data_IF_154545451110
#
_entry.id   IF_154545451110
#
_cell.length_a   1.000
_cell.length_b   1.000
_cell.length_c   1.000
_cell.angle_alpha   90.00
_cell.angle_beta   90.00
_cell.angle_gamma   90.00
#
_symmetry.space_group_name_H-M   'P 1'
#
loop_
_entity.id
_entity.type
_entity.pdbx_description
1 polymer ?
#
# COMPACT_ATOMS: atom_id res chain seq x y z
N UNK A 1 -31.79 -57.05 -41.13
CA UNK A 1 -29.96 -57.60 -40.62
C UNK A 1 -29.21 -56.44 -40.74
N UNK A 2 -28.69 -55.72 -39.95
CA UNK A 2 -27.81 -54.83 -40.11
C UNK A 2 -27.77 -53.71 -39.34
N UNK A 3 -27.89 -53.10 -38.11
CA UNK A 3 -27.69 -52.06 -37.24
C UNK A 3 -26.14 -51.86 -36.93
N UNK A 4 -25.28 -50.92 -37.37
CA UNK A 4 -23.94 -50.46 -37.40
C UNK A 4 -23.70 -49.87 -36.43
N UNK A 5 -22.75 -50.53 -35.41
CA UNK A 5 -22.53 -49.67 -34.16
C UNK A 5 -21.17 -48.02 -34.53
N UNK A 6 -21.73 -47.37 -34.17
CA UNK A 6 -20.92 -45.78 -33.87
C UNK A 6 -19.28 -46.13 -32.93
N UNK A 7 -18.03 -46.07 -33.72
CA UNK A 7 -17.11 -46.28 -32.51
C UNK A 7 -16.81 -44.43 -31.59
N UNK A 8 -16.58 -44.85 -30.36
CA UNK A 8 -15.89 -43.87 -29.39
C UNK A 8 -14.88 -42.50 -29.82
N UNK A 9 -15.47 -41.61 -28.83
CA UNK A 9 -14.80 -40.58 -28.60
C UNK A 9 -13.63 -39.83 -28.58
N UNK A 10 -13.07 -38.80 -28.88
CA UNK A 10 -11.52 -38.27 -28.50
C UNK A 10 -11.57 -37.56 -27.22
N UNK A 11 -10.55 -37.39 -26.14
CA UNK A 11 -10.26 -36.64 -25.04
C UNK A 11 -10.54 -35.28 -24.97
N UNK A 12 -10.97 -34.25 -23.46
CA UNK A 12 -10.69 -32.89 -23.70
C UNK A 12 -9.76 -31.96 -23.96
N UNK A 13 -9.85 -31.13 -24.74
CA UNK A 13 -8.83 -30.26 -24.71
C UNK A 13 -9.95 -29.18 -23.38
N UNK A 14 -8.58 -28.93 -22.56
CA UNK A 14 -9.02 -28.36 -21.70
C UNK A 14 -8.74 -26.32 -21.88
N UNK A 15 -9.37 -25.55 -22.78
CA UNK A 15 -9.27 -23.76 -22.73
C UNK A 15 -8.83 -23.25 -21.34
N UNK A 16 -7.96 -22.13 -21.28
CA UNK A 16 -7.81 -21.62 -20.17
C UNK A 16 -8.22 -20.26 -21.05
N UNK A 17 -9.13 -19.31 -20.12
CA UNK A 17 -9.45 -18.36 -20.27
C UNK A 17 -8.49 -16.91 -20.28
N UNK A 18 -8.37 -16.55 -21.70
CA UNK A 18 -7.00 -15.28 -21.08
C UNK A 18 -8.09 -13.85 -20.86
N UNK A 19 -7.90 -13.54 -19.82
CA UNK A 19 -8.75 -12.07 -19.41
C UNK A 19 -7.55 -11.48 -20.24
N UNK A 20 -8.42 -10.77 -21.68
CA UNK A 20 -7.40 -8.89 -22.47
C UNK A 20 -8.06 -8.43 -21.26
N UNK A 21 -6.73 -7.42 -20.26
CA UNK A 21 -7.42 -6.55 -19.68
C UNK A 21 -6.47 -5.20 -20.99
N UNK A 22 -7.15 -4.92 -21.82
CA UNK A 22 -6.77 -3.35 -22.08
C UNK A 22 -7.39 -2.45 -21.36
N UNK A 23 -6.16 -1.54 -20.95
CA UNK A 23 -6.04 0.18 -19.86
C UNK A 23 -5.77 1.09 -21.47
N UNK A 24 -6.78 2.18 -21.06
CA UNK A 24 -6.22 3.14 -22.51
C UNK A 24 -5.55 3.62 -22.25
N UNK A 25 -4.87 4.80 -23.74
CA UNK A 25 -3.56 6.15 -23.39
C UNK A 25 -4.56 6.99 -22.99
N UNK A 26 -3.67 7.70 -22.39
CA UNK A 26 -3.75 9.04 -21.76
C UNK A 26 -2.95 9.75 -22.02
N UNK A 27 -3.18 10.44 -23.34
CA UNK A 27 -2.27 11.84 -24.21
C UNK A 27 -2.18 12.42 -23.52
N UNK A 28 -0.86 12.93 -22.92
CA UNK A 28 -0.48 14.33 -22.20
C UNK A 28 0.11 14.92 -23.62
N UNK A 29 0.38 16.05 -24.63
CA UNK A 29 1.03 16.18 -25.60
C UNK A 29 1.21 17.89 -24.19
N UNK A 30 2.97 17.79 -24.34
CA UNK A 30 3.48 18.81 -23.76
C UNK A 30 4.49 19.05 -24.55
N UNK A 31 4.23 19.89 -25.83
CA UNK A 31 5.27 20.55 -26.15
C UNK A 31 6.33 21.76 -25.32
N UNK A 32 7.33 21.31 -25.30
CA UNK A 32 8.46 22.55 -25.13
C UNK A 32 9.63 21.65 -26.45
N UNK A 33 9.47 22.83 -27.26
CA UNK A 33 11.17 22.30 -28.27
C UNK A 33 12.11 23.18 -26.77
N UNK A 34 13.56 22.58 -26.67
CA UNK A 34 14.70 23.26 -27.27
C UNK A 34 15.51 22.32 -27.75
N UNK A 35 16.52 22.62 -28.68
CA UNK A 35 18.08 22.66 -28.78
C UNK A 35 18.88 21.18 -29.22
N UNK A 36 19.06 21.01 -30.68
CA UNK A 36 19.93 19.88 -31.84
C UNK A 36 19.69 18.83 -30.53
N UNK A 37 18.45 17.77 -30.95
CA UNK A 37 17.89 16.52 -30.78
C UNK A 37 18.95 15.98 -30.79
N UNK A 38 19.21 15.61 -28.94
CA UNK A 38 20.41 14.37 -28.81
C UNK A 38 19.98 13.03 -28.99
N UNK A 39 21.19 12.42 -29.20
CA UNK A 39 21.79 11.04 -29.22
C UNK A 39 20.50 10.22 -27.96
N UNK A 40 19.42 9.82 -28.64
CA UNK A 40 18.20 9.23 -27.47
C UNK A 40 18.17 7.84 -28.07
N UNK A 41 17.89 6.73 -27.32
CA UNK A 41 17.66 5.71 -26.69
C UNK A 41 16.46 4.91 -26.14
N UNK A 42 15.21 4.20 -27.08
CA UNK A 42 13.95 3.63 -26.27
C UNK A 42 13.45 1.99 -26.29
N UNK A 43 13.32 1.42 -25.53
CA UNK A 43 12.69 -0.37 -25.46
C UNK A 43 11.57 0.09 -26.21
N UNK A 44 11.40 -0.34 -27.06
CA UNK A 44 9.98 -1.03 -27.93
C UNK A 44 9.21 -2.64 -28.14
N UNK A 45 8.63 -2.91 -27.55
CA UNK A 45 7.88 -2.63 -25.94
C UNK A 45 8.53 -1.73 -25.35
N UNK A 46 8.20 -1.14 -24.41
CA UNK A 46 9.17 -0.20 -23.21
C UNK A 46 8.98 -1.74 -22.39
N UNK A 47 8.03 -3.00 -22.10
CA UNK A 47 7.87 -3.94 -20.91
C UNK A 47 8.05 -4.77 -22.25
N UNK A 48 8.55 -5.88 -22.17
CA UNK A 48 8.50 -7.40 -22.72
C UNK A 48 8.39 -8.94 -21.95
N UNK A 49 7.55 -8.96 -22.29
CA UNK A 49 7.22 -11.00 -21.20
C UNK A 49 8.04 -11.61 -22.00
N UNK A 50 8.91 -12.43 -21.39
CA UNK A 50 9.78 -13.87 -21.71
C UNK A 50 9.07 -14.29 -23.08
N UNK A 51 10.20 -14.27 -23.82
CA UNK A 51 9.76 -15.06 -25.53
C UNK A 51 9.23 -13.74 -26.13
N UNK A 52 8.67 -12.70 -25.82
CA UNK A 52 8.69 -11.82 -26.99
C UNK A 52 9.65 -11.18 -27.53
N UNK A 53 9.64 -10.09 -28.73
CA UNK A 53 10.67 -9.16 -29.38
C UNK A 53 10.95 -8.20 -28.82
N UNK A 54 11.85 -7.91 -28.52
CA UNK A 54 12.14 -6.06 -28.36
C UNK A 54 13.71 -5.36 -29.24
N UNK A 55 12.88 -3.95 -29.47
CA UNK A 55 13.66 -3.53 -30.57
C UNK A 55 13.94 -2.27 -29.22
N UNK A 56 15.52 -2.00 -29.46
CA UNK A 56 16.41 -0.87 -28.77
C UNK A 56 16.26 0.18 -29.91
N UNK A 57 15.39 1.21 -30.04
CA UNK A 57 15.11 1.93 -31.16
C UNK A 57 16.01 3.07 -30.70
N UNK A 58 16.79 3.42 -32.09
CA UNK A 58 17.70 4.40 -31.80
C UNK A 58 16.87 5.78 -32.05
N UNK A 59 17.22 7.01 -32.07
CA UNK A 59 16.52 8.41 -32.35
C UNK A 59 17.89 9.30 -32.65
N UNK A 60 17.63 10.17 -33.42
CA UNK A 60 18.03 11.32 -33.51
C UNK A 60 19.74 10.60 -33.70
N UNK A 61 20.33 9.85 -34.65
CA UNK A 61 21.27 9.32 -35.27
C UNK A 61 22.24 10.21 -36.15
N UNK A 62 23.32 10.86 -35.31
CA UNK A 62 24.15 11.77 -36.22
C UNK A 62 24.41 11.42 -37.58
N UNK A 63 24.41 12.30 -38.50
CA UNK A 63 24.61 12.00 -40.09
C UNK A 63 26.25 11.71 -40.48
N UNK A 64 26.78 11.66 -39.33
CA UNK A 64 28.16 11.70 -39.88
C UNK A 64 29.13 10.44 -39.26
N UNK A 65 27.81 9.56 -38.55
CA UNK A 65 28.64 8.08 -38.78
C UNK A 65 28.84 6.88 -39.31
N UNK A 66 30.50 6.34 -38.55
CA UNK A 66 31.03 5.64 -39.33
C UNK A 66 30.81 4.52 -38.44
N UNK A 67 30.08 3.85 -37.85
CA UNK A 67 29.80 2.85 -36.91
C UNK A 67 29.22 3.03 -35.95
N UNK A 68 28.36 1.78 -35.19
CA UNK A 68 27.74 1.52 -33.79
C UNK A 68 28.16 0.38 -33.18
N UNK A 69 28.68 0.71 -32.10
CA UNK A 69 28.88 -0.89 -31.14
C UNK A 69 27.56 -0.90 -30.15
N UNK A 70 27.23 -2.02 -29.97
CA UNK A 70 26.20 -2.29 -28.83
C UNK A 70 27.21 -3.39 -27.67
N UNK A 71 26.46 -2.69 -26.84
CA UNK A 71 27.64 -3.21 -25.38
C UNK A 71 26.74 -4.06 -24.44
N UNK A 72 26.88 -4.78 -24.06
CA UNK A 72 25.82 -5.30 -22.49
C UNK A 72 26.54 -4.46 -21.14
N UNK A 73 25.78 -4.28 -20.42
CA UNK A 73 26.23 -3.60 -19.25
C UNK A 73 26.51 -1.91 -19.02
N UNK A 74 27.33 -1.36 -18.07
CA UNK A 74 26.56 0.22 -18.02
C UNK A 74 28.18 1.44 -18.62
N UNK A 75 29.28 0.26 -19.51
CA UNK A 75 30.31 0.96 -20.16
C UNK A 75 30.48 -0.38 -21.46
N UNK A 76 31.24 0.74 -22.25
CA UNK A 76 31.84 0.18 -23.39
C UNK A 76 33.02 -0.73 -23.28
N UNK A 77 32.49 -2.04 -22.74
CA UNK A 77 33.72 -2.97 -22.34
C UNK A 77 33.59 -3.96 -23.52
N UNK A 78 34.91 -4.48 -24.34
CA UNK A 78 34.96 -5.27 -25.22
C UNK A 78 34.62 -6.43 -24.98
N UNK A 79 34.78 -7.14 -23.81
CA UNK A 79 34.21 -8.30 -23.33
C UNK A 79 32.67 -8.43 -23.54
N UNK A 80 32.02 -7.29 -23.00
CA UNK A 80 30.38 -7.43 -22.74
C UNK A 80 29.73 -6.88 -24.50
N UNK A 81 30.70 -6.85 -25.60
CA UNK A 81 30.42 -6.57 -26.93
C UNK A 81 29.56 -7.46 -27.41
N UNK A 82 28.34 -7.18 -27.64
CA UNK A 82 27.04 -7.94 -28.41
C UNK A 82 27.11 -7.84 -30.28
N UNK A 83 27.32 -7.01 -30.81
CA UNK A 83 27.32 -6.44 -31.86
C UNK A 83 27.73 -5.01 -32.75
N UNK A 84 28.74 -5.30 -33.57
CA UNK A 84 29.26 -4.05 -34.03
C UNK A 84 28.89 -3.77 -35.75
N UNK A 85 28.85 -2.70 -35.87
CA UNK A 85 28.04 -2.11 -37.47
C UNK A 85 28.92 -1.28 -37.94
N UNK A 86 29.52 -1.59 -39.41
CA UNK A 86 30.64 -0.78 -40.01
C UNK A 86 29.26 0.32 -40.99
N UNK A 87 29.05 1.14 -40.98
CA UNK A 87 27.98 2.40 -41.84
C UNK A 87 28.49 2.27 -43.03
N UNK A 88 29.96 2.13 -43.71
CA UNK A 88 30.67 2.16 -45.11
C UNK A 88 30.10 1.09 -45.80
N UNK A 89 30.71 -0.22 -45.18
CA UNK A 89 30.46 -1.69 -45.43
C UNK A 89 29.35 -2.59 -45.45
N UNK A 90 28.45 -1.98 -44.41
CA UNK A 90 27.59 -2.33 -44.14
C UNK A 90 27.41 -3.78 -43.19
N UNK A 91 29.05 -3.86 -42.61
CA UNK A 91 28.74 -5.62 -42.09
C UNK A 91 28.91 -4.82 -40.93
N UNK A 92 28.30 -6.55 -40.20
CA UNK A 92 27.79 -7.09 -38.67
C UNK A 92 28.49 -7.51 -38.30
N UNK A 93 29.62 -7.39 -37.18
CA UNK A 93 30.26 -8.08 -36.73
C UNK A 93 29.82 -8.48 -34.88
N UNK A 94 29.72 -10.48 -34.86
CA UNK A 94 29.07 -10.58 -33.32
C UNK A 94 30.32 -10.14 -32.91
N UNK A 95 30.38 -9.68 -31.50
CA UNK A 95 30.74 -9.53 -30.05
C UNK A 95 31.02 -10.88 -29.34
N UNK A 96 31.71 -11.10 -28.13
CA UNK A 96 31.95 -11.93 -26.98
C UNK A 96 30.26 -12.37 -26.46
N UNK A 97 29.55 -11.06 -26.41
CA UNK A 97 28.61 -11.07 -25.33
C UNK A 97 27.26 -11.18 -26.60
N UNK A 98 27.71 -11.82 -27.89
CA UNK A 98 26.49 -11.79 -29.18
C UNK A 98 25.78 -13.50 -28.45
N UNK A 99 24.19 -13.68 -28.65
CA UNK A 99 23.53 -14.40 -28.07
C UNK A 99 23.33 -15.04 -29.13
N UNK A 100 23.48 -14.76 -30.64
CA UNK A 100 22.55 -15.51 -31.51
C UNK A 100 20.74 -14.82 -32.17
N UNK A 101 20.12 -14.04 -31.21
CA UNK A 101 19.25 -13.62 -30.99
C UNK A 101 19.22 -12.33 -31.33
N UNK A 102 20.41 -11.18 -31.27
CA UNK A 102 20.82 -10.12 -31.42
C UNK A 102 20.50 -9.35 -33.10
N UNK A 103 19.90 -8.10 -33.46
CA UNK A 103 20.43 -7.98 -35.30
C UNK A 103 20.21 -6.71 -35.09
N UNK A 104 21.40 -6.14 -35.45
CA UNK A 104 21.63 -4.74 -35.59
C UNK A 104 21.01 -4.47 -36.81
N UNK A 105 20.43 -3.13 -37.15
CA UNK A 105 19.82 -2.32 -38.07
C UNK A 105 20.63 -1.30 -38.35
N UNK A 106 20.46 -1.12 -40.24
CA UNK A 106 21.30 0.17 -40.06
C UNK A 106 20.96 1.74 -39.32
N UNK A 107 20.01 2.02 -39.17
CA UNK A 107 19.56 2.98 -38.30
C UNK A 107 20.16 2.83 -37.06
N UNK A 108 21.20 1.87 -36.50
CA UNK A 108 22.05 1.83 -35.07
C UNK A 108 20.80 1.09 -34.07
N UNK A 109 19.43 0.79 -34.22
CA UNK A 109 18.89 -0.09 -33.45
C UNK A 109 19.12 -1.29 -33.49
N UNK A 110 18.88 -1.70 -31.99
CA UNK A 110 19.67 -3.29 -31.90
C UNK A 110 17.75 -4.59 -31.57
N UNK A 111 17.66 -5.05 -32.51
CA UNK A 111 16.54 -6.25 -32.13
C UNK A 111 17.25 -7.50 -31.26
N UNK A 112 16.17 -7.69 -30.45
CA UNK A 112 16.51 -8.91 -29.59
C UNK A 112 15.11 -9.72 -29.73
N UNK A 113 15.52 -11.17 -30.23
CA UNK A 113 14.48 -12.19 -30.82
C UNK A 113 14.07 -12.60 -29.32
N UNK A 114 13.13 -13.35 -28.81
CA UNK A 114 12.77 -14.16 -27.89
C UNK A 114 13.75 -13.94 -26.88
N UNK A 115 13.43 -12.77 -26.02
CA UNK A 115 14.52 -12.52 -24.70
C UNK A 115 14.07 -13.00 -23.86
N UNK A 116 14.84 -13.70 -22.74
CA UNK A 116 14.44 -14.21 -21.46
C UNK A 116 15.04 -13.06 -20.29
N UNK A 117 14.93 -13.61 -19.36
CA UNK A 117 15.06 -12.67 -17.69
C UNK A 117 16.79 -13.00 -17.88
N UNK A 118 17.65 -13.39 -18.54
CA UNK A 118 19.02 -12.80 -18.92
C UNK A 118 18.97 -11.68 -19.89
N UNK A 119 18.54 -11.30 -20.74
CA UNK A 119 18.76 -10.21 -21.12
C UNK A 119 18.15 -8.82 -20.46
N UNK A 120 17.96 -8.97 -19.05
CA UNK A 120 17.44 -7.81 -18.31
C UNK A 120 18.60 -7.29 -17.58
N UNK A 121 18.71 -5.53 -18.07
CA UNK A 121 20.33 -5.22 -17.35
C UNK A 121 20.22 -3.88 -18.78
N UNK A 122 21.43 -3.04 -18.08
CA UNK A 122 21.53 -2.03 -18.92
C UNK A 122 22.78 -2.38 -20.11
N UNK A 123 22.41 -1.29 -21.31
CA UNK A 123 22.93 -1.87 -22.27
C UNK A 123 23.10 -0.67 -23.30
N UNK A 124 24.72 -0.62 -23.52
CA UNK A 124 25.40 0.81 -23.93
C UNK A 124 25.49 1.32 -25.47
N UNK A 125 25.06 1.77 -26.04
CA UNK A 125 25.10 2.07 -27.23
C UNK A 125 26.80 3.15 -27.66
N UNK A 126 27.23 2.82 -28.28
CA UNK A 126 28.82 3.26 -28.66
C UNK A 126 28.57 3.63 -30.24
N UNK A 127 28.62 4.94 -30.70
CA UNK A 127 28.60 5.62 -32.04
C UNK A 127 30.04 5.98 -31.92
N UNK A 128 30.98 6.01 -33.26
CA UNK A 128 31.76 6.25 -33.67
C UNK A 128 31.39 7.14 -34.85
N UNK A 129 31.81 8.56 -34.96
CA UNK A 129 31.79 9.53 -35.76
C UNK A 129 32.73 9.86 -36.03
N UNK A 130 33.52 10.29 -37.39
CA UNK A 130 34.51 10.97 -38.09
C UNK A 130 35.38 11.63 -37.12
N UNK A 131 34.94 12.81 -36.11
CA UNK A 131 35.67 13.78 -35.50
C UNK A 131 35.32 13.84 -33.82
N UNK A 132 34.54 12.49 -33.51
CA UNK A 132 34.99 12.17 -31.62
C UNK A 132 33.95 11.26 -31.82
N UNK A 133 34.69 10.66 -30.37
CA UNK A 133 33.74 8.98 -30.09
C UNK A 133 33.29 9.39 -29.03
N UNK A 134 31.69 9.77 -28.61
CA UNK A 134 30.79 10.17 -27.45
C UNK A 134 29.77 8.74 -27.57
N UNK A 135 29.70 8.54 -26.49
CA UNK A 135 29.12 7.52 -26.22
C UNK A 135 27.98 8.13 -24.79
N UNK A 136 26.82 7.80 -24.77
CA UNK A 136 25.11 7.98 -23.76
C UNK A 136 24.62 6.69 -24.03
N UNK A 137 24.89 6.54 -22.98
CA UNK A 137 23.89 5.57 -22.59
C UNK A 137 22.83 6.08 -21.64
N UNK A 138 21.45 5.68 -21.43
CA UNK A 138 20.04 5.32 -20.64
C UNK A 138 18.93 4.60 -21.34
N UNK A 139 18.53 3.27 -20.71
CA UNK A 139 17.37 3.04 -20.81
C UNK A 139 17.06 2.57 -19.62
N UNK A 140 15.55 2.43 -19.71
CA UNK A 140 14.43 2.05 -18.13
C UNK A 140 14.72 0.74 -18.00
N UNK A 141 15.63 0.47 -16.72
CA UNK A 141 14.71 -0.70 -15.52
C UNK A 141 13.07 -1.17 -16.18
N UNK A 142 12.76 -2.27 -15.12
CA UNK A 142 10.98 -2.82 -15.38
C UNK A 142 10.11 -2.25 -14.83
N UNK A 143 9.36 -1.82 -15.01
CA UNK A 143 8.10 -1.37 -14.35
C UNK A 143 7.67 -2.02 -13.30
N UNK A 144 7.51 -1.81 -12.10
CA UNK A 144 7.09 -2.14 -10.94
C UNK A 144 5.94 -2.63 -10.36
N UNK A 145 5.17 -4.07 -10.40
CA UNK A 145 4.22 -4.32 -10.45
C UNK A 145 3.61 -3.22 -9.59
N UNK A 146 1.84 -2.83 -8.72
CA UNK A 146 1.21 -2.28 -8.15
C UNK A 146 1.74 -2.69 -6.48
N UNK A 147 2.42 -2.14 -5.98
CA UNK A 147 2.76 -2.62 -4.59
C UNK A 147 1.31 -3.05 -3.62
N UNK A 148 1.68 -3.81 -2.62
CA UNK A 148 0.24 -4.55 -1.64
C UNK A 148 0.93 -4.02 -0.01
N UNK A 149 0.41 -3.44 0.65
CA UNK A 149 0.50 -3.77 1.83
C UNK A 149 0.38 -5.22 2.75
N UNK A 150 0.98 -6.29 3.45
CA UNK A 150 0.72 -7.20 4.50
C UNK A 150 1.11 -6.52 5.30
N UNK A 151 -0.01 -7.39 6.35
CA UNK A 151 0.24 -7.15 8.33
C UNK A 151 0.61 -8.73 8.76
N UNK A 152 1.54 -8.48 10.20
CA UNK A 152 1.48 -10.14 10.86
C UNK A 152 0.30 -9.90 11.80
N UNK A 153 -0.15 -8.84 11.97
CA UNK A 153 -1.47 -8.37 12.49
C UNK A 153 -2.86 -7.74 12.09
N UNK A 154 -4.52 -8.51 11.86
CA UNK A 154 -5.27 -7.25 11.47
C UNK A 154 -5.85 -6.57 12.41
N UNK A 155 -5.95 -7.03 13.42
CA UNK A 155 -6.94 -6.39 14.77
C UNK A 155 -6.05 -5.84 16.05
N UNK A 156 -4.28 -5.27 15.76
CA UNK A 156 -3.68 -5.07 17.25
C UNK A 156 -4.67 -4.58 18.43
N UNK A 157 -4.15 -5.10 19.25
CA UNK A 157 -4.62 -4.66 20.78
C UNK A 157 -3.94 -3.62 21.38
N UNK A 158 -4.23 -2.38 21.50
CA UNK A 158 -3.63 -1.16 22.23
C UNK A 158 -2.78 -1.72 23.46
N UNK A 159 -1.41 -1.26 23.29
CA UNK A 159 0.10 -1.62 24.29
C UNK A 159 -0.21 -2.96 23.91
N UNK A 160 -0.45 -3.85 23.16
CA UNK A 160 -0.11 -5.39 22.68
C UNK A 160 1.38 -5.79 22.23
N UNK A 161 1.56 -6.18 21.53
CA UNK A 161 2.64 -6.77 20.51
C UNK A 161 2.91 -5.64 19.13
N UNK A 162 3.89 -5.60 19.09
CA UNK A 162 4.39 -4.70 17.86
C UNK A 162 3.51 -5.58 16.89
N UNK A 163 3.46 -3.94 15.43
CA UNK A 163 2.40 -4.26 14.23
C UNK A 163 3.91 -4.45 13.27
N UNK A 164 3.68 -5.37 12.17
CA UNK A 164 4.46 -5.56 11.37
C UNK A 164 3.88 -5.05 9.87
N UNK A 165 4.09 -4.06 9.73
CA UNK A 165 3.98 -3.43 7.70
C UNK A 165 4.10 -4.39 6.48
N UNK A 166 4.23 -4.98 5.96
CA UNK A 166 5.03 -5.16 5.00
C UNK A 166 4.41 -5.13 3.43
N UNK A 167 5.69 -4.13 2.55
CA UNK A 167 5.49 -3.78 2.00
C UNK A 167 6.49 -4.84 0.18
N UNK A 168 4.99 -5.44 -0.38
CA UNK A 168 5.42 -6.25 -1.38
C UNK A 168 4.55 -6.52 -3.08
N UNK A 169 5.16 -6.40 -3.90
CA UNK A 169 6.44 -7.87 -3.59
C UNK A 169 7.59 -7.29 -3.80
N UNK A 170 8.99 -7.77 -3.28
CA UNK A 170 9.93 -7.56 -3.30
C UNK A 170 10.19 -7.60 -4.46
N UNK A 171 11.24 -6.39 -4.78
CA UNK A 171 11.57 -6.16 -6.57
C UNK A 171 13.32 -5.43 -6.03
N UNK A 172 13.75 -5.67 -7.01
CA UNK A 172 15.50 -5.42 -6.64
C UNK A 172 15.52 -4.25 -7.54
N UNK A 173 16.67 -3.43 -7.62
CA UNK A 173 17.07 -1.80 -7.52
C UNK A 173 15.38 -0.73 -6.96
N UNK A 174 15.04 -1.00 -5.81
CA UNK A 174 13.61 -0.62 -5.52
C UNK A 174 13.34 0.19 -4.27
N UNK A 175 13.19 1.35 -4.52
CA UNK A 175 12.91 2.28 -3.08
C UNK A 175 11.39 2.02 -2.78
N UNK A 176 11.59 1.74 -1.36
CA UNK A 176 10.13 2.28 -0.85
C UNK A 176 10.06 3.27 0.22
N UNK A 177 8.87 3.79 0.05
CA UNK A 177 8.18 5.18 1.13
C UNK A 177 7.40 4.94 1.77
N UNK A 178 7.15 4.88 2.97
CA UNK A 178 5.74 4.64 3.76
C UNK A 178 5.07 6.37 3.97
N UNK A 179 3.48 6.20 3.75
CA UNK A 179 3.07 7.04 4.12
C UNK A 179 1.75 7.04 5.19
N UNK A 180 1.39 7.75 5.75
CA UNK A 180 0.02 7.51 6.54
C UNK A 180 -0.96 9.07 6.59
N UNK A 181 -1.90 8.66 6.03
CA UNK A 181 -2.79 9.51 5.30
C UNK A 181 -2.38 10.48 4.74
N UNK A 182 -1.60 10.20 3.90
CA UNK A 182 -1.05 10.61 2.38
C UNK A 182 0.23 12.03 2.92
N UNK A 183 0.65 11.78 4.18
CA UNK A 183 2.02 12.63 4.58
C UNK A 183 2.86 11.26 4.74
N UNK A 184 4.21 11.78 4.65
CA UNK A 184 5.26 10.78 5.14
C UNK A 184 5.88 10.42 6.44
N UNK A 185 5.69 9.09 6.62
CA UNK A 185 5.47 8.76 7.81
C UNK A 185 6.94 9.28 9.26
N UNK A 186 6.14 9.45 10.09
CA UNK A 186 6.86 10.29 11.47
C UNK A 186 7.26 9.42 11.99
N UNK A 187 8.68 8.91 11.59
CA UNK A 187 9.71 7.82 12.12
C UNK A 187 10.02 8.19 13.66
N UNK A 188 9.95 7.48 14.39
CA UNK A 188 10.34 7.57 15.52
C UNK A 188 10.67 6.14 16.36
N UNK A 189 10.87 6.27 17.87
CA UNK A 189 11.71 5.03 18.82
C UNK A 189 10.55 3.88 18.64
N UNK A 190 9.28 4.15 18.21
CA UNK A 190 8.16 3.55 18.19
C UNK A 190 8.00 2.98 16.93
N UNK A 191 7.82 4.13 16.09
CA UNK A 191 7.82 3.68 14.53
C UNK A 191 8.63 3.45 13.51
N UNK A 192 9.33 2.36 13.54
CA UNK A 192 10.73 2.13 12.56
C UNK A 192 10.73 1.27 11.47
N UNK A 193 11.11 1.99 10.65
CA UNK A 193 11.75 1.29 9.06
C UNK A 193 12.71 0.32 9.29
N UNK A 194 12.30 -0.71 8.63
CA UNK A 194 13.67 -1.49 8.38
C UNK A 194 15.11 -1.06 7.41
N UNK A 195 15.75 -1.39 7.39
CA UNK A 195 17.30 -1.13 6.67
C UNK A 195 16.91 -0.37 5.43
N UNK A 196 15.98 -1.57 4.42
CA UNK A 196 15.64 -1.36 2.52
C UNK A 196 14.28 -0.85 2.95
N UNK A 197 14.22 -0.21 4.11
CA UNK A 197 12.90 0.52 4.33
C UNK A 197 11.15 -0.02 3.88
N UNK A 198 11.53 -1.51 3.20
CA UNK A 198 10.41 -2.00 3.03
C UNK A 198 9.73 -2.62 3.83
N UNK A 199 10.02 -2.95 5.39
CA UNK A 199 9.27 -3.08 6.66
C UNK A 199 8.74 -2.50 7.78
N UNK A 200 7.79 -1.70 7.61
CA UNK A 200 7.12 -0.62 8.85
C UNK A 200 6.90 -1.87 10.00
N UNK A 201 7.68 -1.28 11.52
CA UNK A 201 7.48 -1.95 12.62
C UNK A 201 6.70 -0.97 13.29
N UNK A 202 5.82 -1.14 14.53
CA UNK A 202 5.01 -0.06 14.60
C UNK A 202 5.29 -0.87 16.34
N UNK A 203 6.38 -0.19 16.92
CA UNK A 203 6.36 -0.94 18.64
C UNK A 203 5.09 -0.40 19.55
N UNK A 204 4.41 -1.25 20.42
CA UNK A 204 3.70 -0.50 21.47
C UNK A 204 2.24 0.49 20.64
N UNK A 205 1.53 0.18 19.47
CA UNK A 205 0.46 0.21 19.37
C UNK A 205 -0.50 0.92 19.87
N UNK A 206 -0.94 2.20 19.87
CA UNK A 206 -1.89 3.21 19.96
C UNK A 206 -3.41 3.34 19.15
N UNK A 207 -4.14 3.94 19.74
CA UNK A 207 -5.59 3.98 19.04
C UNK A 207 -4.94 5.27 17.91
N UNK A 208 -4.16 6.19 18.14
CA UNK A 208 -3.58 6.90 17.65
C UNK A 208 -2.58 6.50 16.24
N UNK A 209 -2.49 5.31 16.09
CA UNK A 209 -1.91 4.80 15.10
C UNK A 209 -2.79 4.14 14.10
N UNK A 210 -4.11 4.23 14.28
CA UNK A 210 -5.34 3.89 13.15
C UNK A 210 -5.48 4.93 12.28
N UNK A 211 -5.23 4.26 10.85
CA UNK A 211 -5.67 5.10 9.98
C UNK A 211 -4.78 4.14 8.53
N UNK A 212 -5.35 4.89 7.50
CA UNK A 212 -4.93 4.58 6.31
C UNK A 212 -3.18 4.64 5.65
N UNK A 213 -2.46 3.59 5.69
CA UNK A 213 -0.95 3.37 5.22
C UNK A 213 -1.41 2.65 4.02
N UNK A 214 -0.24 3.85 3.62
CA UNK A 214 0.23 3.34 1.50
C UNK A 214 1.74 3.47 1.82
N UNK A 215 2.65 2.35 0.80
CA UNK A 215 3.31 2.34 0.54
C UNK A 215 3.48 2.59 -0.97
N UNK A 216 4.99 3.00 -0.80
CA UNK A 216 5.14 3.94 -2.60
C UNK A 216 6.32 2.97 -2.77
N UNK A 217 6.55 2.52 -4.35
CA UNK A 217 7.75 1.59 -4.85
C UNK A 217 7.92 2.52 -5.83
N UNK A 218 9.26 2.45 -5.88
CA UNK A 218 10.48 3.30 -6.86
C UNK A 218 11.27 3.17 -7.67
N UNK A 219 11.27 2.98 -8.82
CA UNK A 219 12.83 3.04 -9.22
C UNK A 219 13.28 3.79 -10.44
N UNK A 220 14.24 3.60 -11.40
CA UNK A 220 14.20 5.01 -12.29
C UNK A 220 13.77 5.16 -13.36
N UNK A 221 12.42 4.31 -13.63
CA UNK A 221 11.46 3.70 -14.74
C UNK A 221 9.85 4.21 -14.45
N UNK A 222 9.36 3.71 -12.81
CA UNK A 222 7.98 3.32 -12.38
C UNK A 222 7.94 4.01 -11.17
N UNK A 223 7.66 4.63 -10.98
CA UNK A 223 6.59 4.39 -9.58
C UNK A 223 5.14 4.23 -9.03
N UNK A 224 4.89 3.12 -8.02
CA UNK A 224 3.93 2.90 -7.22
C UNK A 224 3.35 3.31 -6.55
N UNK A 225 2.02 3.20 -6.07
CA UNK A 225 1.61 3.35 -4.93
C UNK A 225 0.36 2.05 -4.64
N UNK A 226 0.54 1.78 -2.96
CA UNK A 226 -0.52 0.87 -2.92
C UNK A 226 -1.91 1.47 -2.71
N UNK A 227 -2.93 0.57 -2.91
CA UNK A 227 -4.47 0.34 -2.14
C UNK A 227 -4.03 0.81 -0.57
N UNK A 228 -4.86 1.72 -0.14
CA UNK A 228 -4.87 2.35 1.92
C UNK A 228 -5.20 1.19 2.42
N UNK A 229 -3.88 0.92 2.96
CA UNK A 229 -4.14 -0.30 4.42
C UNK A 229 -4.97 0.22 5.35
N UNK A 230 -5.73 0.05 5.64
CA UNK A 230 -6.34 0.46 7.06
C UNK A 230 -6.11 -0.15 8.45
N UNK A 231 -4.70 0.10 9.05
CA UNK A 231 -4.75 -0.34 10.47
C UNK A 231 -5.67 0.07 11.07
N UNK A 232 -6.30 -1.20 11.70
CA UNK A 232 -7.43 -0.92 12.82
C UNK A 232 -7.20 -1.03 14.74
N UNK A 233 -7.13 -0.75 15.27
CA UNK A 233 -6.61 -0.69 16.69
C UNK A 233 -7.66 -1.11 17.93
N UNK A 234 -7.72 -1.87 17.96
CA UNK A 234 -8.95 -2.40 19.12
C UNK A 234 -8.57 -1.80 20.76
N UNK A 235 -9.22 -1.00 21.30
CA UNK A 235 -9.16 -0.55 22.36
C UNK A 235 -10.13 -0.74 23.31
N UNK A 236 -10.53 -0.40 24.85
CA UNK A 236 -11.29 -0.02 25.63
C UNK A 236 -12.01 -1.75 26.07
N UNK A 237 -12.79 -1.22 26.70
CA UNK A 237 -13.74 0.28 26.89
C UNK A 237 -12.85 0.63 27.79
N UNK A 238 -12.53 2.32 27.54
CA UNK A 238 -12.19 2.94 28.90
C UNK A 238 -13.20 3.28 30.05
N UNK A 239 -12.68 3.88 30.86
CA UNK A 239 -13.35 4.19 32.23
C UNK A 239 -14.64 4.61 32.01
N UNK A 240 -15.80 4.35 32.21
CA UNK A 240 -17.32 4.73 31.93
C UNK A 240 -17.49 5.56 32.42
N UNK A 241 -18.19 6.79 32.14
CA UNK A 241 -18.45 7.74 32.74
C UNK A 241 -20.43 7.80 32.80
N UNK A 242 -21.04 7.95 33.43
CA UNK A 242 -22.43 8.55 33.60
C UNK A 242 -23.16 9.63 33.23
N UNK A 243 -23.87 10.43 32.57
CA UNK A 243 -24.49 11.13 32.55
C UNK A 243 -25.81 11.13 32.68
N UNK A 244 -26.39 12.47 32.88
CA UNK A 244 -25.75 13.78 33.44
C UNK A 244 -25.10 13.33 34.47
N UNK A 245 -24.47 14.41 35.16
CA UNK A 245 -23.74 14.54 36.40
C UNK A 245 -24.27 14.31 37.70
N UNK A 246 -25.58 15.00 37.59
CA UNK A 246 -26.90 15.06 39.02
C UNK A 246 -26.92 14.12 39.72
N UNK A 247 -26.63 13.97 40.33
CA UNK A 247 -26.87 13.07 41.64
C UNK A 247 -28.69 12.49 42.25
N UNK A 248 -28.61 14.36 42.29
CA UNK A 248 -29.81 14.28 43.58
C UNK A 248 -30.93 14.83 42.62
N UNK A 249 -32.12 14.05 42.74
CA UNK A 249 -33.69 14.08 41.99
C UNK A 249 -35.23 14.26 43.23
N UNK A 250 -35.69 14.85 42.91
CA UNK A 250 -36.78 15.10 43.74
C UNK A 250 -38.07 14.01 43.24
N UNK A 251 -38.35 13.50 44.71
CA UNK A 251 -39.66 12.34 44.10
C UNK A 251 -40.66 12.66 43.05
N UNK A 252 -41.36 11.62 41.79
CA UNK A 252 -41.51 11.82 40.69
C UNK A 252 -40.90 12.53 39.39
N UNK A 253 -40.02 13.01 39.69
CA UNK A 253 -39.27 13.19 38.54
C UNK A 253 -39.15 12.20 37.91
N UNK A 254 -38.14 12.01 36.50
CA UNK A 254 -37.56 11.20 35.27
C UNK A 254 -36.22 11.12 36.03
N UNK A 255 -36.19 10.19 35.69
CA UNK A 255 -34.37 9.87 36.37
C UNK A 255 -34.01 9.12 34.68
N UNK A 256 -33.01 9.55 33.85
CA UNK A 256 -32.48 9.52 33.02
C UNK A 256 -30.94 9.20 32.59
N UNK A 257 -30.70 8.28 33.12
CA UNK A 257 -29.34 7.82 32.98
C UNK A 257 -28.27 7.25 31.65
N UNK A 258 -27.53 8.27 31.10
CA UNK A 258 -26.59 7.07 29.97
C UNK A 258 -25.40 7.24 30.18
N UNK A 259 -24.72 5.71 29.88
CA UNK A 259 -23.47 5.32 30.18
C UNK A 259 -22.74 5.41 28.84
N UNK A 260 -21.29 5.95 29.22
CA UNK A 260 -20.50 6.10 27.94
C UNK A 260 -19.14 5.83 28.19
N UNK A 261 -18.44 5.03 27.27
CA UNK A 261 -16.97 4.69 27.35
C UNK A 261 -16.26 4.41 25.84
N UNK A 262 -15.19 4.89 25.50
CA UNK A 262 -14.36 5.20 24.43
C UNK A 262 -14.10 3.72 24.05
N UNK A 263 -14.28 3.37 22.93
CA UNK A 263 -13.68 1.90 22.95
C UNK A 263 -14.23 1.99 21.21
N UNK A 264 -13.33 0.71 20.87
CA UNK A 264 -13.12 0.24 19.39
C UNK A 264 -12.90 -1.46 19.94
N UNK A 265 -14.17 -2.37 18.78
CA UNK A 265 -14.92 -1.95 18.37
C UNK A 265 -16.09 -0.87 19.88
N UNK A 266 -17.01 -0.50 19.25
CA UNK A 266 -18.22 -0.08 20.28
C UNK A 266 -18.89 -1.46 21.56
N UNK A 267 -18.87 -0.52 22.78
CA UNK A 267 -18.80 -1.38 24.10
C UNK A 267 -19.86 -1.34 24.01
N UNK A 268 -20.69 -2.77 24.35
CA UNK A 268 -22.06 -2.96 24.84
C UNK A 268 -22.41 -2.47 26.38
N UNK A 269 -23.28 -2.52 26.74
CA UNK A 269 -23.45 -1.76 27.88
C UNK A 269 -24.85 -2.64 28.96
N UNK A 270 -24.64 -2.35 30.24
CA UNK A 270 -25.67 -2.96 31.00
C UNK A 270 -25.66 -2.27 32.37
N UNK A 271 -26.98 -2.23 32.83
CA UNK A 271 -26.80 -1.48 34.32
C UNK A 271 -26.59 -2.42 35.45
N UNK A 272 -26.52 -2.42 36.88
CA UNK A 272 -26.85 -2.87 38.28
C UNK A 272 -27.57 -1.89 39.03
N UNK A 273 -28.44 -2.31 39.56
CA UNK A 273 -29.29 -1.26 40.68
C UNK A 273 -29.29 -1.84 41.94
N UNK A 274 -28.36 -1.11 42.81
CA UNK A 274 -28.05 -1.87 44.03
C UNK A 274 -27.90 -3.17 44.23
N UNK A 275 -27.05 -3.92 43.02
CA UNK A 275 -26.06 -4.76 42.48
C UNK A 275 -27.17 -5.82 41.86
N UNK A 276 -28.48 -5.39 41.40
CA UNK A 276 -29.21 -6.18 40.78
C UNK A 276 -29.25 -5.93 39.23
N UNK A 277 -28.86 -6.98 38.49
CA UNK A 277 -28.74 -6.62 37.11
C UNK A 277 -30.09 -5.72 36.68
N UNK A 278 -30.25 -5.43 35.90
CA UNK A 278 -31.06 -4.71 34.88
C UNK A 278 -31.23 -4.82 33.60
N UNK A 279 -31.71 -4.61 32.37
CA UNK A 279 -31.37 -4.63 31.00
C UNK A 279 -30.42 -4.00 30.74
N UNK A 280 -29.70 -4.92 29.56
CA UNK A 280 -28.91 -4.35 28.62
C UNK A 280 -29.12 -2.70 27.58
N UNK A 281 -28.93 -1.93 28.26
CA UNK A 281 -28.64 -1.13 27.82
C UNK A 281 -28.35 0.13 27.94
N UNK A 282 -27.67 1.57 26.87
CA UNK A 282 -26.75 2.39 27.06
C UNK A 282 -27.33 3.42 27.75
N UNK A 283 -29.02 3.59 27.83
CA UNK A 283 -29.38 4.20 28.50
C UNK A 283 -30.27 3.90 29.73
N UNK A 284 -30.45 3.78 30.85
CA UNK A 284 -31.12 4.09 31.90
C UNK A 284 -32.21 4.71 32.37
N UNK A 285 -33.67 4.64 32.04
CA UNK A 285 -34.51 5.18 32.15
C UNK A 285 -35.82 4.73 33.27
N UNK A 286 -35.96 5.77 34.37
CA UNK A 286 -36.99 5.53 35.72
C UNK A 286 -37.38 6.76 35.35
N UNK A 287 -39.21 6.38 35.08
CA UNK A 287 -40.16 7.40 35.60
C UNK A 287 -40.37 7.51 36.95
N UNK A 288 -40.81 8.94 37.24
CA UNK A 288 -41.62 8.82 38.63
C UNK A 288 -40.78 8.59 39.76
N UNK A 289 -39.56 8.83 39.85
CA UNK A 289 -38.48 8.17 41.17
C UNK A 289 -38.96 8.37 42.13
N UNK A 290 -39.05 7.55 43.17
CA UNK A 290 -39.11 7.89 44.61
C UNK A 290 -37.70 7.73 45.68
N UNK A 291 -38.43 7.71 47.59
CA UNK A 291 -37.20 7.68 47.88
C UNK A 291 -36.41 6.30 47.75
N UNK A 292 -37.14 5.57 47.63
CA UNK A 292 -36.63 4.03 47.51
C UNK A 292 -35.91 3.59 46.17
N UNK A 293 -35.96 4.54 45.33
CA UNK A 293 -34.93 4.46 43.75
C UNK A 293 -33.46 4.64 44.48
N UNK A 294 -33.35 6.08 45.73
CA UNK A 294 -31.99 5.88 45.94
C UNK A 294 -31.05 4.42 46.15
N UNK A 295 -29.65 5.02 46.00
CA UNK A 295 -28.67 4.21 45.82
C UNK A 295 -28.06 3.93 44.79
N UNK A 296 -26.95 2.99 44.84
CA UNK A 296 -25.65 3.14 43.58
C UNK A 296 -26.25 2.17 42.19
N UNK A 297 -26.38 2.97 41.38
CA UNK A 297 -26.66 3.10 40.18
C UNK A 297 -24.88 2.37 39.45
N UNK A 298 -24.82 1.19 39.25
CA UNK A 298 -23.58 0.72 38.41
C UNK A 298 -23.78 0.61 37.06
N UNK A 299 -22.89 1.02 36.29
CA UNK A 299 -22.59 0.51 34.42
C UNK A 299 -21.93 -0.35 34.51
N UNK A 300 -21.75 -1.02 33.78
CA UNK A 300 -20.82 -1.91 33.44
C UNK A 300 -20.86 -1.67 31.56
N UNK A 301 -19.64 -1.55 31.32
CA UNK A 301 -19.14 -1.40 29.88
C UNK A 301 -18.64 -2.52 29.24
N UNK A 302 -18.77 -3.41 28.35
CA UNK A 302 -17.94 -4.67 27.73
C UNK A 302 -18.13 -4.51 26.23
N UNK A 303 -16.47 -4.55 26.36
CA UNK A 303 -16.16 -4.91 24.74
C UNK A 303 -15.79 -6.17 24.49
N UNK A 304 -16.35 -6.66 23.58
CA UNK A 304 -16.17 -8.04 22.53
C UNK A 304 -15.05 -8.23 21.67
N UNK A 305 -13.99 -7.35 21.41
CA UNK A 305 -13.07 -7.44 20.27
C UNK A 305 -11.53 -7.55 21.27
N UNK A 306 -11.93 -6.79 22.51
CA UNK A 306 -10.88 -6.86 23.32
C UNK A 306 -10.91 -7.83 24.59
N UNK A 307 -12.00 -8.00 24.60
CA UNK A 307 -12.60 -9.12 25.62
C UNK A 307 -12.79 -8.41 27.26
N UNK A 308 -12.38 -7.34 26.94
CA UNK A 308 -12.57 -6.09 28.72
C UNK A 308 -13.86 -5.64 28.74
N UNK A 309 -13.79 -5.28 30.23
CA UNK A 309 -15.02 -5.32 30.85
C UNK A 309 -14.40 -3.56 32.08
N UNK A 310 -15.00 -2.61 31.77
CA UNK A 310 -15.33 -1.87 32.87
C UNK A 310 -16.34 -1.20 33.59
N UNK A 311 -16.18 -0.83 34.64
CA UNK A 311 -17.71 -0.43 35.26
C UNK A 311 -17.54 0.90 35.98
N UNK A 312 -18.59 1.50 36.55
CA UNK A 312 -18.45 2.96 37.09
C UNK A 312 -19.91 2.86 38.22
N UNK A 313 -19.51 3.69 38.96
CA UNK A 313 -20.39 3.92 40.01
C UNK A 313 -21.27 5.29 40.01
N UNK A 314 -22.36 5.25 40.11
CA UNK A 314 -22.91 6.49 40.70
C UNK A 314 -24.07 6.41 41.64
N UNK A 315 -24.12 7.27 42.70
CA UNK A 315 -24.86 7.18 43.71
C UNK A 315 -26.68 8.22 43.44
N UNK A 316 -27.26 8.00 43.42
CA UNK A 316 -28.52 8.56 43.22
C UNK A 316 -29.11 8.64 44.83
N UNK A 317 -29.32 9.72 44.89
CA UNK A 317 -30.22 10.56 45.83
C UNK A 317 -31.50 10.90 45.48
N UNK A 318 -32.59 10.63 45.82
CA UNK A 318 -34.21 10.73 45.58
C UNK A 318 -34.61 11.55 47.03
N UNK A 319 -34.87 12.56 47.40
CA UNK A 319 -35.18 13.48 48.22
C UNK A 319 -36.17 14.53 48.14
N UNK A 320 -37.08 14.44 49.01
CA UNK A 320 -38.27 15.57 49.31
C UNK A 320 -37.21 17.16 49.51
N UNK A 321 -36.81 16.95 50.69
CA UNK A 321 -35.33 18.42 50.79
C UNK A 321 -34.37 18.73 49.77
N UNK A 322 -34.96 20.10 49.16
CA UNK A 322 -34.16 21.23 48.50
C UNK A 322 -32.81 20.96 49.20
N UNK A 323 -31.59 20.43 48.68
CA UNK A 323 -30.50 21.34 48.89
C UNK A 323 -29.56 22.48 48.05
N UNK A 324 -29.98 23.30 48.17
CA UNK A 324 -29.35 24.18 47.46
C UNK A 324 -28.15 24.30 46.91
N UNK A 325 -27.62 24.36 45.49
CA UNK A 325 -26.45 24.13 44.90
C UNK A 325 -24.91 24.38 45.99
N UNK A 326 -23.73 23.50 45.50
CA UNK A 326 -22.50 23.66 45.39
C UNK A 326 -21.97 24.36 44.42
N UNK A 327 -22.47 25.31 43.97
CA UNK A 327 -22.07 25.76 42.75
C UNK A 327 -22.35 27.48 43.51
N UNK A 328 -22.12 27.88 44.32
CA UNK A 328 -22.04 29.35 44.64
C UNK A 328 -20.99 29.72 45.68
N UNK A 329 -19.19 29.98 45.41
CA UNK A 329 -18.04 30.30 46.01
C UNK A 329 -17.01 30.04 45.61
N UNK A 330 -17.35 31.12 44.10
CA UNK A 330 -16.10 32.03 43.60
C UNK A 330 -16.32 33.24 43.22
N UNK A 331 -16.53 34.11 44.10
CA UNK A 331 -16.45 35.94 43.87
C UNK A 331 -16.35 36.17 45.37
N UNK A 332 -15.19 36.88 45.81
CA UNK A 332 -14.37 37.80 46.02
C UNK A 332 -13.33 37.73 46.26
#
# INVERSE_FOLDING_TARGET
>A
AGTMEPPSAPPRGGHVPWQELLLAVSLLTFWNPPTTAQLTVESVPPNAAEGKDVLLRVHNLPGDLLGCNWFRGETANTSHQILSYVVDTQVTTPGPAHSGRETIYPNGSLLFQRVTLNDTGNYTLQIVMKNAQRSRMLHPGPELPKPIITSNNSDPLENADPVVLTCEPQTQSTSYLWSVNRKSLPVSARLQLSLDNRTLTIHRVTRNDTGPYECGTQNPVSAGRSDPFTLNVLYGPDAPTISPSDSHYRPGASLRLSCHAASNPPARYSWLINGRPQTSTQELFIPNVTVNDSGAYTCVASNSGTRLSKTTVKTITVSGKWIPGASALMLW
#
